data_IF_377266912832
#
_entry.id   IF_377266912832
#
_cell.length_a   1.000
_cell.length_b   1.000
_cell.length_c   1.000
_cell.angle_alpha   90.00
_cell.angle_beta   90.00
_cell.angle_gamma   90.00
#
_symmetry.space_group_name_H-M   'P 1'
#
loop_
_entity.id
_entity.type
_entity.pdbx_description
1 polymer ?
#
# COMPACT_ATOMS: atom_id res chain seq x y z
N UNK A 1 12.16 20.82 -1.65
CA UNK A 1 11.66 20.09 -1.90
C UNK A 1 10.27 20.26 -3.12
N UNK A 2 10.51 19.56 -4.04
CA UNK A 2 9.20 20.04 -5.04
C UNK A 2 8.00 18.52 -4.68
N UNK A 3 6.81 18.72 -4.10
CA UNK A 3 6.02 17.66 -4.26
C UNK A 3 6.09 16.99 -5.10
N UNK A 4 6.55 15.22 -5.26
CA UNK A 4 6.05 14.25 -5.91
C UNK A 4 4.91 14.69 -6.55
N UNK A 5 4.61 15.07 -7.90
CA UNK A 5 3.41 14.87 -8.49
C UNK A 5 2.73 13.58 -8.65
N UNK A 6 1.44 13.65 -8.06
CA UNK A 6 0.61 12.34 -8.17
C UNK A 6 1.02 11.29 -9.71
N UNK A 7 0.96 12.36 -10.42
CA UNK A 7 1.31 11.74 -11.83
C UNK A 7 2.76 10.97 -11.84
N UNK A 8 3.74 11.53 -11.13
CA UNK A 8 4.68 10.57 -11.31
C UNK A 8 4.61 9.23 -10.24
N UNK A 9 3.83 9.26 -8.76
CA UNK A 9 4.11 8.04 -8.16
C UNK A 9 3.01 6.90 -8.97
N UNK A 10 2.13 7.57 -10.01
CA UNK A 10 1.22 6.16 -10.37
C UNK A 10 2.37 5.80 -11.82
N UNK A 11 3.48 6.83 -12.09
CA UNK A 11 4.40 5.75 -13.17
C UNK A 11 4.68 4.77 -12.82
N UNK A 12 5.23 4.80 -11.58
CA UNK A 12 5.95 3.88 -10.59
C UNK A 12 5.16 2.69 -10.49
N UNK A 13 4.25 2.99 -9.99
CA UNK A 13 2.96 1.67 -9.85
C UNK A 13 3.11 0.80 -11.23
N UNK A 14 2.77 1.54 -12.23
CA UNK A 14 2.48 0.35 -13.35
C UNK A 14 4.12 -0.21 -13.50
N UNK A 15 4.57 -0.38 -13.49
CA UNK A 15 5.75 -1.02 -14.34
C UNK A 15 5.52 -2.55 -13.55
N UNK A 16 4.33 -3.06 -12.72
CA UNK A 16 4.53 -4.42 -12.75
C UNK A 16 3.45 -5.32 -13.61
N UNK A 17 3.53 -5.64 -14.42
CA UNK A 17 2.45 -6.62 -15.17
C UNK A 17 1.01 -7.25 -14.61
N UNK A 18 1.73 -8.35 -12.86
CA UNK A 18 0.98 -8.96 -12.53
C UNK A 18 0.70 -8.34 -10.73
N UNK A 19 -0.12 -7.70 -10.79
CA UNK A 19 -0.02 -6.96 -9.36
C UNK A 19 -1.29 -8.28 -8.24
N UNK A 20 -1.26 -9.43 -8.75
CA UNK A 20 -1.76 -10.62 -7.55
C UNK A 20 -1.26 -11.34 -6.41
N UNK A 21 0.23 -10.62 -6.98
CA UNK A 21 1.31 -10.93 -5.86
C UNK A 21 1.88 -9.53 -4.64
N UNK A 22 0.87 -8.48 -5.20
CA UNK A 22 1.35 -7.17 -4.73
C UNK A 22 0.62 -6.86 -3.48
N UNK A 23 1.07 -6.74 -2.42
CA UNK A 23 0.56 -6.21 -1.54
C UNK A 23 0.90 -4.40 -1.22
N UNK A 24 -0.36 -3.71 -1.23
CA UNK A 24 -0.37 -2.50 -0.67
C UNK A 24 -0.85 -2.21 0.52
N UNK A 25 0.25 -1.37 1.57
CA UNK A 25 -0.31 -0.88 2.56
C UNK A 25 -0.43 0.36 2.75
N UNK A 26 -1.22 1.12 3.01
CA UNK A 26 -2.18 2.51 3.00
C UNK A 26 -2.42 3.19 4.74
N UNK A 27 -2.20 3.99 4.71
CA UNK A 27 -2.50 4.84 6.30
C UNK A 27 -3.30 5.68 5.80
N UNK A 28 -5.44 5.70 7.04
CA UNK A 28 -6.02 6.40 6.27
C UNK A 28 -6.10 7.91 6.85
N UNK A 29 -4.86 8.77 7.91
CA UNK A 29 -4.74 9.56 7.66
C UNK A 29 -3.50 10.07 7.42
N UNK A 30 -3.09 9.82 6.26
CA UNK A 30 -1.26 10.19 5.70
C UNK A 30 -1.96 10.97 4.72
N UNK A 31 -1.14 12.15 4.90
CA UNK A 31 -1.64 13.86 4.35
C UNK A 31 -0.60 13.88 2.99
N UNK A 32 0.70 13.05 2.95
CA UNK A 32 1.56 13.11 1.99
C UNK A 32 1.45 11.89 0.63
N UNK A 33 0.39 11.07 0.86
CA UNK A 33 -0.16 10.01 0.13
C UNK A 33 -1.82 10.09 0.20
N UNK A 34 -2.56 11.04 -0.11
CA UNK A 34 -4.02 10.98 0.35
C UNK A 34 -4.43 9.73 0.16
N UNK A 35 -4.94 9.13 1.26
CA UNK A 35 -5.54 7.33 1.22
C UNK A 35 -6.74 7.53 0.14
N UNK A 36 -7.73 8.35 0.15
CA UNK A 36 -8.93 8.35 -0.83
C UNK A 36 -8.46 8.07 -2.31
N UNK A 37 -7.18 8.93 -2.97
CA UNK A 37 -6.64 9.10 -3.91
C UNK A 37 -5.93 7.96 -4.43
N UNK A 38 -5.43 6.79 -3.40
CA UNK A 38 -4.39 5.58 -3.43
C UNK A 38 -5.79 4.40 -3.65
N UNK A 39 -6.58 4.70 -2.26
CA UNK A 39 -7.90 3.39 -2.74
C UNK A 39 -8.66 3.58 -4.36
N UNK A 40 -8.46 4.84 -4.61
CA UNK A 40 -9.30 4.90 -5.89
C UNK A 40 -8.50 4.52 -7.05
N UNK A 41 -7.11 4.72 -7.14
CA UNK A 41 -6.23 4.39 -7.71
C UNK A 41 -5.59 2.96 -7.64
N UNK A 42 -5.99 2.12 -6.97
CA UNK A 42 -6.01 0.47 -6.90
C UNK A 42 -6.87 0.01 -7.23
N UNK A 43 -7.87 0.27 -6.57
CA UNK A 43 -9.55 -0.39 -7.31
C UNK A 43 -9.16 0.25 -8.70
N UNK A 44 -8.73 0.84 -9.82
CA UNK A 44 -9.03 1.09 -10.75
C UNK A 44 -7.86 0.37 -11.75
N UNK A 45 -6.65 0.85 -11.24
CA UNK A 45 -5.45 0.05 -12.10
C UNK A 45 -4.81 -0.72 -11.50
N UNK A 46 -4.84 -1.41 -10.38
CA UNK A 46 -4.05 -2.46 -9.65
C UNK A 46 -4.75 -3.45 -9.12
N UNK A 47 -5.59 -4.07 -10.46
CA UNK A 47 -6.64 -5.37 -10.51
C UNK A 47 -5.77 -6.35 -9.90
N UNK A 48 -6.24 -7.24 -8.82
CA UNK A 48 -5.23 -8.10 -8.25
C UNK A 48 -4.92 -8.05 -6.74
N UNK A 49 -4.21 -6.68 -6.34
CA UNK A 49 -3.41 -6.40 -5.54
C UNK A 49 -4.17 -6.31 -5.09
N UNK A 50 -3.49 -6.91 -3.73
CA UNK A 50 -4.16 -6.90 -1.54
C UNK A 50 -4.21 -5.50 -1.31
N UNK A 51 -4.52 -4.99 -0.90
CA UNK A 51 -4.71 -3.67 -0.27
C UNK A 51 -5.03 -3.93 1.33
N UNK A 52 -4.37 -3.18 1.97
CA UNK A 52 -4.36 -3.62 3.61
C UNK A 52 -4.38 -1.44 4.26
N UNK A 53 -5.02 -1.98 4.82
CA UNK A 53 -5.38 0.00 5.16
C UNK A 53 -4.98 -0.01 6.64
N UNK A 54 -4.49 0.87 7.16
CA UNK A 54 -4.09 1.10 8.84
C UNK A 54 -4.85 2.28 9.42
N UNK A 55 -5.50 2.12 10.35
CA UNK A 55 -6.36 2.66 10.93
C UNK A 55 -5.76 4.38 11.60
N UNK A 56 -6.08 5.57 11.71
CA UNK A 56 -5.90 6.43 12.89
C UNK A 56 -3.95 6.22 12.66
N UNK A 57 -3.07 6.57 11.17
CA UNK A 57 -2.07 6.59 11.50
C UNK A 57 -1.98 7.56 10.23
N UNK A 58 -0.48 8.16 10.51
CA UNK A 58 -0.11 9.08 9.47
C UNK A 58 1.12 8.45 8.21
N UNK A 59 1.46 9.52 7.57
CA UNK A 59 2.85 8.91 6.38
C UNK A 59 3.48 7.74 7.39
N UNK A 60 4.40 8.22 8.64
CA UNK A 60 5.19 7.45 9.30
C UNK A 60 4.51 6.24 10.11
N UNK A 61 3.42 5.87 9.66
CA UNK A 61 2.79 4.70 10.16
C UNK A 61 3.83 3.72 10.80
N UNK A 62 4.76 2.99 10.11
CA UNK A 62 5.27 1.92 9.78
C UNK A 62 6.14 1.76 11.24
N UNK A 63 6.32 3.68 12.01
CA UNK A 63 6.95 3.87 13.16
C UNK A 63 5.81 3.76 14.58
N UNK A 64 4.26 4.68 14.11
CA UNK A 64 3.39 4.64 15.29
C UNK A 64 3.25 3.34 15.35
N UNK A 65 2.60 2.32 13.92
CA UNK A 65 2.10 1.08 14.28
C UNK A 65 3.18 0.08 14.28
N UNK A 66 4.37 -0.06 14.61
CA UNK A 66 5.18 -1.37 14.56
C UNK A 66 4.86 -2.49 14.68
N UNK A 67 3.73 -2.75 15.64
CA UNK A 67 3.39 -3.71 16.03
C UNK A 67 2.11 -4.78 14.97
N UNK A 68 1.61 -3.62 14.83
CA UNK A 68 0.65 -3.93 13.43
C UNK A 68 0.95 -3.98 12.31
N UNK A 69 2.15 -3.64 12.19
CA UNK A 69 2.68 -3.88 10.61
C UNK A 69 3.58 -4.82 10.92
N UNK A 70 4.55 -5.43 11.64
CA UNK A 70 5.10 -6.32 11.48
C UNK A 70 4.13 -7.94 11.50
N UNK A 71 2.69 -7.58 11.99
CA UNK A 71 1.78 -8.72 12.38
C UNK A 71 1.12 -8.72 10.72
N UNK A 72 0.86 -7.82 10.03
CA UNK A 72 1.08 -7.52 8.83
C UNK A 72 1.66 -8.25 7.67
N UNK A 73 3.42 -8.01 7.68
CA UNK A 73 4.03 -8.87 6.97
C UNK A 73 4.48 -10.22 7.25
N UNK A 74 4.08 -10.50 8.77
CA UNK A 74 4.20 -11.86 9.02
C UNK A 74 2.98 -12.64 8.00
N UNK A 75 1.49 -12.18 8.22
CA UNK A 75 1.05 -12.82 7.32
C UNK A 75 0.74 -12.62 6.11
N UNK A 76 1.53 -11.48 5.32
CA UNK A 76 2.12 -11.20 4.00
C UNK A 76 2.76 -12.73 3.26
N UNK A 77 3.87 -13.16 4.54
CA UNK A 77 4.90 -14.35 4.44
C UNK A 77 4.10 -15.46 4.22
N UNK A 78 3.14 -15.99 5.20
CA UNK A 78 2.90 -16.47 5.71
C UNK A 78 2.05 -17.59 4.14
N UNK A 79 0.87 -16.25 3.98
CA UNK A 79 0.35 -16.37 2.78
C UNK A 79 1.25 -16.65 1.68
N UNK A 80 1.99 -16.59 1.44
CA UNK A 80 2.90 -16.22 0.09
C UNK A 80 3.52 -17.80 0.49
N UNK A 81 3.87 -18.35 1.50
CA UNK A 81 4.03 -19.85 1.43
C UNK A 81 3.28 -20.51 1.62
N UNK A 82 2.13 -20.76 1.23
CA UNK A 82 0.75 -21.38 1.18
C UNK A 82 0.26 -21.78 -0.37
N UNK A 83 0.72 -20.41 -1.23
CA UNK A 83 0.56 -21.07 -2.32
C UNK A 83 1.90 -21.15 -3.12
N UNK A 84 2.29 -22.25 -3.23
CA UNK A 84 2.60 -23.67 -3.82
C UNK A 84 1.99 -24.40 -4.90
#
# INVERSE_FOLDING_TARGET
MSPISVKNILKSYHSFKEYEKVTIITADKDTLVPFTIIRSYIKRYLKGARHIEIKKAGHAFILEHKKEYIEILKGIIESAKEVK
#
